data_IF_776759231932
#
_entry.id   IF_776759231932
#
_cell.length_a   1.000
_cell.length_b   1.000
_cell.length_c   1.000
_cell.angle_alpha   90.00
_cell.angle_beta   90.00
_cell.angle_gamma   90.00
#
_symmetry.space_group_name_H-M   'P 1'
#
loop_
_entity.id
_entity.type
_entity.pdbx_description
1 polymer ?
#
# COMPACT_ATOMS: atom_id res chain seq x y z
N UNK A 1 -0.38 -0.92 20.26
CA UNK A 1 0.07 -1.11 18.93
C UNK A 1 1.59 -1.44 18.42
N UNK A 2 2.59 -1.68 19.13
CA UNK A 2 4.26 -1.83 18.97
C UNK A 2 4.23 -3.67 18.82
N UNK A 3 3.63 -4.20 18.07
CA UNK A 3 3.85 -5.43 18.72
C UNK A 3 3.62 -6.67 17.40
N UNK A 4 3.00 -5.78 16.26
CA UNK A 4 2.86 -6.84 15.13
C UNK A 4 3.30 -6.58 14.39
N UNK A 5 3.38 -5.40 13.55
CA UNK A 5 4.08 -4.97 12.15
C UNK A 5 5.00 -4.79 12.59
N UNK A 6 6.46 -4.73 13.86
CA UNK A 6 7.51 -4.98 14.38
C UNK A 6 8.05 -6.02 14.59
N UNK A 7 6.71 -7.05 14.55
CA UNK A 7 7.08 -8.62 14.36
C UNK A 7 7.09 -9.25 13.24
N UNK A 8 6.53 -8.34 11.75
CA UNK A 8 6.39 -8.36 10.54
C UNK A 8 7.75 -7.97 10.01
N UNK A 9 8.47 -6.90 10.35
CA UNK A 9 9.44 -6.30 9.43
C UNK A 9 11.14 -7.27 9.67
N UNK A 10 11.28 -8.52 9.91
CA UNK A 10 12.38 -9.38 9.74
C UNK A 10 12.19 -9.93 8.55
N UNK A 11 10.78 -9.88 8.08
CA UNK A 11 10.17 -10.76 6.32
C UNK A 11 10.58 -9.43 5.26
N UNK A 12 10.52 -8.43 5.39
CA UNK A 12 11.24 -7.22 4.83
C UNK A 12 12.37 -6.90 4.73
N UNK A 13 13.30 -7.37 6.04
CA UNK A 13 14.31 -6.77 5.65
C UNK A 13 15.38 -7.92 5.02
N UNK A 14 14.73 -9.26 4.89
CA UNK A 14 15.49 -10.40 3.98
C UNK A 14 15.12 -10.24 2.75
N UNK A 15 14.04 -9.33 2.10
CA UNK A 15 13.91 -8.80 0.67
C UNK A 15 12.84 -9.68 0.11
N UNK A 16 12.66 -9.63 -0.92
CA UNK A 16 11.73 -10.72 -1.81
C UNK A 16 10.80 -11.52 -1.48
N UNK A 17 9.20 -10.07 -0.74
CA UNK A 17 8.55 -10.50 -0.42
C UNK A 17 7.62 -10.74 -1.45
N UNK A 18 6.85 -11.25 -1.44
CA UNK A 18 6.04 -11.92 -2.92
C UNK A 18 4.58 -10.76 -2.47
N UNK A 19 4.00 -10.00 -3.54
CA UNK A 19 2.71 -9.67 -3.32
C UNK A 19 1.67 -10.38 -2.26
N UNK A 20 1.57 -11.93 -3.11
CA UNK A 20 0.44 -12.45 -1.97
C UNK A 20 0.75 -12.52 -0.37
N UNK A 21 1.97 -12.78 -0.56
CA UNK A 21 2.54 -12.33 1.12
C UNK A 21 2.17 -11.33 1.79
N UNK A 22 2.83 -10.35 0.91
CA UNK A 22 2.41 -8.82 1.38
C UNK A 22 1.04 -8.29 1.80
N UNK A 23 0.23 -9.33 0.89
CA UNK A 23 -1.66 -8.75 1.05
C UNK A 23 -1.67 -9.30 2.16
N UNK A 24 -1.51 -10.99 2.36
CA UNK A 24 -1.32 -11.21 3.57
C UNK A 24 -0.86 -10.64 5.10
N UNK A 25 -0.08 -10.21 4.33
CA UNK A 25 0.34 -9.21 6.14
C UNK A 25 -0.39 -8.16 5.89
N UNK A 26 -1.37 -7.28 4.81
CA UNK A 26 -2.15 -6.07 5.20
C UNK A 26 -3.50 -6.92 5.93
N UNK A 27 -3.56 -8.05 5.69
CA UNK A 27 -5.23 -8.80 6.02
C UNK A 27 -5.04 -8.89 7.58
N UNK A 28 -3.60 -9.54 8.04
CA UNK A 28 -3.57 -9.99 9.45
C UNK A 28 -3.38 -8.54 9.99
N UNK A 29 -2.85 -7.11 9.42
CA UNK A 29 -3.13 -6.26 10.31
C UNK A 29 -4.40 -6.06 10.41
N UNK A 30 -5.36 -5.96 9.30
CA UNK A 30 -6.71 -5.94 9.29
C UNK A 30 -7.62 -6.68 10.81
N UNK A 31 -6.93 -7.72 10.75
CA UNK A 31 -7.48 -8.83 11.60
C UNK A 31 -7.10 -8.82 13.08
N UNK A 32 -5.82 -7.95 13.19
CA UNK A 32 -5.48 -8.20 14.56
C UNK A 32 -6.08 -6.97 14.74
N UNK A 33 -6.80 -5.45 14.46
CA UNK A 33 -7.26 -4.47 14.93
C UNK A 33 -8.97 -5.15 15.46
N UNK A 34 -8.97 -6.10 15.17
CA UNK A 34 -10.68 -6.43 15.86
C UNK A 34 -10.28 -6.95 17.39
N UNK A 35 -8.57 -7.19 17.42
CA UNK A 35 -8.70 -7.02 19.51
C UNK A 35 -8.69 -6.28 20.20
N UNK A 36 -9.61 -4.69 19.17
CA UNK A 36 -9.58 -3.50 19.94
C UNK A 36 -10.82 -2.67 19.33
N UNK A 37 -11.89 -4.23 18.73
CA UNK A 37 -13.07 -3.84 17.84
C UNK A 37 -14.09 -2.65 18.62
N UNK A 38 -14.31 -2.45 20.13
CA UNK A 38 -14.88 -1.04 20.84
C UNK A 38 -14.30 0.09 20.24
N UNK A 39 -13.24 0.27 19.88
CA UNK A 39 -12.65 1.25 19.32
C UNK A 39 -13.15 2.13 17.89
N UNK A 40 -13.47 0.90 16.81
CA UNK A 40 -13.74 0.73 15.33
C UNK A 40 -14.67 0.46 14.55
N UNK A 41 -15.54 1.14 13.78
CA UNK A 41 -16.38 1.41 13.38
C UNK A 41 -16.77 -0.09 12.56
N UNK A 42 -17.59 -1.11 12.62
CA UNK A 42 -17.79 -2.52 12.38
C UNK A 42 -16.68 -3.42 12.70
N UNK A 43 -16.07 -3.45 14.32
CA UNK A 43 -15.76 -3.87 15.24
C UNK A 43 -13.63 -4.04 14.79
N UNK A 44 -13.51 -3.67 13.47
CA UNK A 44 -12.31 -3.87 12.41
C UNK A 44 -12.15 -2.85 11.82
N UNK A 45 -10.40 -2.27 11.57
CA UNK A 45 -10.19 -1.41 10.44
C UNK A 45 -10.38 -2.33 8.93
N UNK A 46 -10.91 -1.46 7.98
CA UNK A 46 -11.06 -2.50 6.61
C UNK A 46 -9.71 -2.39 5.90
N UNK A 47 -9.82 -3.07 4.73
CA UNK A 47 -8.58 -3.67 4.22
C UNK A 47 -7.64 -2.51 3.76
N UNK A 48 -8.59 -1.55 2.96
CA UNK A 48 -7.45 0.03 2.68
C UNK A 48 -7.06 0.40 3.94
N UNK A 49 -7.54 0.71 4.72
CA UNK A 49 -6.78 1.38 5.99
C UNK A 49 -5.36 0.30 6.63
N UNK A 50 -5.92 -0.86 6.70
CA UNK A 50 -4.62 -1.60 6.79
C UNK A 50 -3.52 -1.69 6.16
N UNK A 51 -3.43 -1.55 4.53
CA UNK A 51 -2.72 -1.52 3.46
C UNK A 51 -2.03 0.05 3.65
N UNK A 52 -2.89 0.90 3.96
CA UNK A 52 -2.26 2.39 4.20
C UNK A 52 -1.06 2.24 5.70
N UNK A 53 -1.61 1.85 6.59
CA UNK A 53 -1.00 2.02 7.66
C UNK A 53 0.50 1.26 7.21
N UNK A 54 0.63 -0.15 7.05
CA UNK A 54 1.08 -0.97 6.67
C UNK A 54 2.62 -1.06 5.74
N UNK A 55 1.94 0.11 4.48
CA UNK A 55 2.86 0.20 3.73
C UNK A 55 3.30 1.68 4.07
N UNK A 56 2.87 2.36 4.61
CA UNK A 56 3.58 4.08 5.16
C UNK A 56 4.60 3.86 6.22
N UNK A 57 4.30 2.08 6.78
CA UNK A 57 5.38 2.09 7.99
C UNK A 57 6.35 1.85 7.31
N UNK A 58 6.29 1.00 5.96
CA UNK A 58 7.58 0.05 5.42
C UNK A 58 7.90 1.14 4.78
N UNK A 59 7.80 2.22 3.93
CA UNK A 59 8.24 3.42 3.61
C UNK A 59 9.32 4.28 5.02
N UNK A 60 8.72 4.08 5.64
CA UNK A 60 9.36 4.54 6.99
C UNK A 60 10.79 4.23 6.89
N UNK A 61 10.80 2.86 6.73
CA UNK A 61 11.75 1.45 7.41
C UNK A 61 12.57 1.81 6.01
N UNK A 62 11.98 2.02 4.85
CA UNK A 62 13.03 1.82 3.68
C UNK A 62 13.95 3.70 3.72
N UNK A 63 13.16 4.43 4.15
CA UNK A 63 13.85 5.77 4.23
C UNK A 63 14.75 5.48 5.27
N UNK A 64 14.93 5.18 6.81
CA UNK A 64 15.45 4.45 7.62
C UNK A 64 16.72 4.03 6.96
N UNK A 65 16.38 3.19 6.18
CA UNK A 65 17.87 2.37 5.46
C UNK A 65 17.74 0.89 6.10
N UNK A 66 16.27 0.62 6.69
CA UNK A 66 16.18 -0.76 7.84
C UNK A 66 15.48 -1.97 6.68
N UNK A 67 14.70 -1.32 5.31
CA UNK A 67 14.56 -2.75 4.35
C UNK A 67 15.48 -1.93 3.23
N UNK A 68 15.59 -2.72 1.88
CA UNK A 68 16.43 -2.09 0.80
C UNK A 68 15.10 -2.11 0.20
N UNK A 69 13.89 -2.32 -0.24
CA UNK A 69 12.51 -1.61 -0.68
C UNK A 69 11.36 -2.29 -0.65
N UNK A 70 10.29 -1.48 0.54
CA UNK A 70 9.12 -2.30 0.36
C UNK A 70 8.18 -2.81 -1.48
N UNK A 71 7.55 -3.54 -0.86
CA UNK A 71 6.99 -4.40 -2.20
C UNK A 71 5.94 -3.40 -2.82
N UNK A 72 5.21 -2.68 -2.11
CA UNK A 72 4.23 -1.65 -2.54
C UNK A 72 4.05 -0.94 -1.82
N UNK A 73 3.74 0.59 -2.31
CA UNK A 73 3.36 2.17 -2.44
C UNK A 73 2.07 2.20 -1.36
N UNK A 74 2.02 3.11 -0.25
CA UNK A 74 0.40 3.21 0.11
C UNK A 74 -0.40 4.01 -0.99
N UNK A 75 -1.57 2.94 -0.87
CA UNK A 75 -2.76 3.77 -1.93
C UNK A 75 -3.47 4.28 -1.18
N UNK A 76 -3.63 6.11 -1.93
CA UNK A 76 -4.54 6.60 -1.61
C UNK A 76 -5.05 7.42 -2.99
N UNK A 77 -5.92 8.38 -2.72
CA UNK A 77 -6.68 9.30 -3.93
C UNK A 77 -5.75 9.76 -4.58
N UNK A 78 -4.98 10.24 -4.11
CA UNK A 78 -3.99 11.30 -4.76
C UNK A 78 -3.02 9.92 -5.62
N UNK A 79 -2.79 9.18 -4.84
CA UNK A 79 -1.71 8.49 -5.69
C UNK A 79 -2.18 8.20 -6.70
N UNK A 80 -3.58 7.73 -7.06
CA UNK A 80 -4.36 7.11 -8.20
C UNK A 80 -4.45 8.14 -9.39
N UNK A 81 -5.16 9.17 -8.73
CA UNK A 81 -5.02 10.42 -9.53
C UNK A 81 -3.75 10.92 -10.33
N UNK A 82 -2.54 10.17 -10.06
CA UNK A 82 -1.44 10.94 -10.27
C UNK A 82 -0.70 9.46 -11.50
N UNK A 83 -1.04 8.55 -11.26
CA UNK A 83 -1.36 7.39 -12.05
C UNK A 83 -1.94 7.31 -12.97
N UNK A 84 -3.53 8.36 -13.07
CA UNK A 84 -4.43 8.32 -14.36
C UNK A 84 -3.41 9.56 -15.27
N UNK A 85 -2.86 10.62 -14.16
CA UNK A 85 -1.95 11.55 -15.19
C UNK A 85 -0.91 10.71 -16.01
N UNK A 86 -0.48 9.99 -15.55
CA UNK A 86 0.48 9.18 -16.00
C UNK A 86 -0.20 8.38 -17.15
N UNK A 87 -1.39 7.71 -16.87
CA UNK A 87 -1.36 6.37 -17.94
C UNK A 87 -2.23 7.50 -18.96
N UNK A 88 -2.59 8.64 -18.65
CA UNK A 88 -3.02 10.06 -20.11
C UNK A 88 -1.70 10.38 -21.30
N UNK A 89 -1.03 10.43 -20.52
CA UNK A 89 0.48 10.50 -21.25
C UNK A 89 1.01 9.67 -21.92
N UNK A 90 0.68 8.25 -21.31
CA UNK A 90 1.17 7.40 -22.15
C UNK A 90 0.01 6.39 -23.09
N UNK A 91 -1.39 6.89 -23.21
CA UNK A 91 -2.35 5.96 -24.08
C UNK A 91 -2.96 5.12 -23.04
N UNK A 92 -2.86 4.78 -21.73
CA UNK A 92 -3.10 3.67 -21.10
C UNK A 92 -4.37 4.27 -20.15
N UNK A 93 -5.26 3.49 -20.60
CA UNK A 93 -7.11 3.45 -19.90
C UNK A 93 -6.50 4.05 -18.49
N UNK A 94 -7.18 5.16 -17.86
CA UNK A 94 -7.56 5.53 -16.63
C UNK A 94 -8.23 4.45 -15.75
N UNK A 95 -7.42 4.57 -14.65
CA UNK A 95 -7.92 3.67 -13.27
C UNK A 95 -9.24 4.31 -12.92
N UNK A 96 -10.47 3.64 -12.26
CA UNK A 96 -10.97 3.90 -11.78
C UNK A 96 -10.51 4.83 -10.20
N UNK A 97 -11.40 5.30 -9.15
CA UNK A 97 -10.84 6.45 -8.47
C UNK A 97 -11.62 5.61 -7.20
N UNK A 98 -10.92 5.08 -6.12
CA UNK A 98 -12.22 4.60 -4.98
C UNK A 98 -11.34 4.65 -4.24
N UNK A 99 -12.24 5.45 -3.07
CA UNK A 99 -11.58 6.53 -1.69
C UNK A 99 -10.49 4.70 -1.05
N UNK A 100 -9.70 4.58 -0.49
CA UNK A 100 -8.56 3.91 0.45
C UNK A 100 -9.75 3.22 1.10
N UNK A 101 -10.35 4.32 2.19
CA UNK A 101 -11.03 3.83 2.93
C UNK A 101 -12.40 3.07 2.65
N UNK A 102 -12.35 2.95 1.32
CA UNK A 102 -14.05 2.13 1.00
C UNK A 102 -13.54 0.32 0.79
N UNK A 103 -11.94 0.00 0.41
CA UNK A 103 -11.30 -1.17 -0.01
C UNK A 103 -11.77 -1.93 0.71
N UNK A 104 -12.95 -3.07 1.04
CA UNK A 104 -12.96 -3.87 1.49
C UNK A 104 -12.35 -5.03 1.41
N UNK A 105 -11.61 -5.38 0.52
CA UNK A 105 -10.41 -6.31 0.26
C UNK A 105 -9.83 -5.94 -0.95
N UNK A 106 -8.47 -7.36 -1.16
CA UNK A 106 -7.41 -6.47 -2.02
C UNK A 106 -7.94 -6.23 -3.54
N UNK A 107 -8.83 -6.27 -4.48
CA UNK A 107 -9.27 -6.54 -5.40
C UNK A 107 -8.90 -5.32 -6.16
N UNK A 108 -9.27 -4.18 -5.51
CA UNK A 108 -9.48 -2.68 -6.57
C UNK A 108 -7.58 -2.54 -5.66
N UNK A 109 -7.13 -2.68 -4.73
CA UNK A 109 -6.05 -2.30 -4.27
C UNK A 109 -4.66 -3.02 -5.46
N UNK A 110 -5.31 -4.02 -5.61
CA UNK A 110 -4.12 -5.22 -6.67
C UNK A 110 -4.58 -4.66 -7.97
N UNK A 111 -5.86 -4.13 -8.19
CA UNK A 111 -5.69 -3.71 -9.60
C UNK A 111 -4.88 -1.96 -9.81
N UNK A 112 -4.73 -1.29 -8.58
CA UNK A 112 -4.25 -0.08 -8.66
C UNK A 112 -2.63 -0.47 -8.88
N UNK A 113 -2.10 -1.53 -7.67
CA UNK A 113 -0.99 -2.32 -7.79
C UNK A 113 -0.29 -2.34 -9.53
N UNK A 114 -1.29 -3.14 -9.95
CA UNK A 114 -1.25 -3.89 -11.71
C UNK A 114 -0.74 -2.47 -12.45
N UNK A 115 -1.56 -1.70 -11.79
CA UNK A 115 -1.80 -0.54 -13.15
C UNK A 115 -0.62 0.72 -13.03
N UNK A 116 0.11 0.44 -11.93
CA UNK A 116 1.50 1.04 -11.43
C UNK A 116 2.17 0.22 -12.81
N UNK A 117 2.43 -1.04 -12.01
CA UNK A 117 3.42 -1.90 -13.18
C UNK A 117 3.12 -1.66 -14.59
N UNK A 118 2.06 -1.45 -14.93
CA UNK A 118 1.91 -1.52 -16.44
C UNK A 118 2.34 -0.28 -17.09
N UNK A 119 2.39 0.99 -16.38
CA UNK A 119 2.97 2.06 -16.53
C UNK A 119 4.46 1.82 -16.77
N UNK A 120 5.12 1.10 -16.50
CA UNK A 120 6.58 0.57 -16.49
C UNK A 120 7.13 2.17 -16.36
N UNK A 121 7.04 2.85 -14.94
CA UNK A 121 7.81 4.14 -15.07
C UNK A 121 9.30 4.08 -14.80
N UNK A 122 8.91 3.20 -13.25
CA UNK A 122 9.96 3.06 -12.20
C UNK A 122 9.58 1.94 -10.87
N UNK A 123 10.47 1.33 -10.50
CA UNK A 123 9.72 0.31 -9.16
C UNK A 123 8.08 0.98 -8.61
N UNK A 124 7.66 0.41 -8.47
CA UNK A 124 6.23 0.68 -7.44
C UNK A 124 6.81 1.66 -6.75
N UNK A 125 7.29 1.77 -5.34
CA UNK A 125 8.40 2.57 -4.78
C UNK A 125 8.62 4.24 -4.91
N UNK A 126 9.37 3.70 -5.74
CA UNK A 126 10.46 4.63 -6.76
C UNK A 126 9.31 5.98 -7.48
N UNK A 127 8.12 5.49 -7.68
CA UNK A 127 7.06 6.09 -8.89
C UNK A 127 6.66 6.73 -7.52
N UNK A 128 5.85 6.72 -6.20
CA UNK A 128 5.11 7.44 -5.26
C UNK A 128 6.47 8.86 -4.71
N UNK A 129 7.89 8.46 -5.15
CA UNK A 129 8.91 9.46 -4.47
C UNK A 129 8.75 10.72 -5.44
N UNK A 130 9.11 10.23 -6.99
CA UNK A 130 8.95 10.90 -8.14
C UNK A 130 7.33 11.42 -8.45
N UNK A 131 6.36 11.52 -8.03
CA UNK A 131 5.42 11.63 -8.36
C UNK A 131 4.78 12.96 -6.66
N UNK A 132 5.93 12.48 -5.44
CA UNK A 132 5.51 13.40 -4.10
C UNK A 132 5.86 14.77 -4.47
N UNK A 133 5.25 15.78 -5.20
CA UNK A 133 6.15 17.23 -4.45
C UNK A 133 5.51 17.62 -3.55
N UNK A 134 5.92 17.96 -2.60
CA UNK A 134 5.51 19.35 -1.47
C UNK A 134 4.95 20.31 -2.37
N UNK A 135 3.71 20.88 -1.81
CA UNK A 135 3.48 22.01 -2.51
C UNK A 135 3.81 22.91 -1.56
#
# INVERSE_FOLDING_TARGET
MSGLIDNMLPQYKKGNVSDEQHINKIKEVSEYSSHFSELFNGGQINFGIAQKMLNLYLKYQWCLGNIAEPPHFPVDRIIQQKLNEQAKLRGVPKLELLSWTQFKDEIHYSKVINHARSLKIVSTAQLELKLFKRR
#
